data_IF_812000766323
#
_entry.id   IF_812000766323
#
_cell.length_a   1.000
_cell.length_b   1.000
_cell.length_c   1.000
_cell.angle_alpha   90.00
_cell.angle_beta   90.00
_cell.angle_gamma   90.00
#
_symmetry.space_group_name_H-M   'P 1'
#
loop_
_entity.id
_entity.type
_entity.pdbx_description
1 polymer ?
#
# COMPACT_ATOMS: atom_id res chain seq x y z
N UNK A 1 -25.11 -0.72 8.80
CA UNK A 1 -25.67 -1.98 8.39
C UNK A 1 -25.91 -2.33 10.02
N UNK A 2 -26.92 -3.17 9.69
CA UNK A 2 -27.25 -3.95 11.10
C UNK A 2 -27.68 -5.80 10.34
N UNK A 3 -26.74 -6.75 11.37
CA UNK A 3 -27.39 -7.94 11.13
C UNK A 3 -27.07 -8.80 11.86
N UNK A 4 -28.01 -9.68 12.08
CA UNK A 4 -28.23 -11.11 12.96
C UNK A 4 -27.39 -12.34 13.04
N UNK A 5 -28.49 -13.32 13.38
CA UNK A 5 -27.75 -14.93 12.25
C UNK A 5 -28.40 -14.76 11.37
N UNK A 6 -27.65 -15.73 10.25
CA UNK A 6 -27.90 -15.79 9.13
C UNK A 6 -27.25 -14.59 7.95
N UNK A 7 -25.98 -14.74 7.99
CA UNK A 7 -24.82 -13.35 7.53
C UNK A 7 -25.51 -13.59 5.48
N UNK A 8 -25.51 -14.24 5.55
CA UNK A 8 -26.28 -14.33 3.56
C UNK A 8 -26.84 -13.54 3.69
N UNK A 9 -28.09 -13.08 4.68
CA UNK A 9 -28.67 -11.94 4.60
C UNK A 9 -28.50 -10.55 4.69
N UNK A 10 -27.33 -10.74 4.76
CA UNK A 10 -26.87 -9.09 5.33
C UNK A 10 -25.74 -8.87 4.32
N UNK A 11 -25.77 -7.92 3.56
CA UNK A 11 -24.64 -7.49 2.39
C UNK A 11 -25.08 -6.41 2.05
N UNK A 12 -24.39 -5.32 2.11
CA UNK A 12 -23.84 -4.31 2.27
C UNK A 12 -22.81 -3.39 1.39
N UNK A 13 -23.26 -3.04 0.63
CA UNK A 13 -22.20 -1.92 -0.14
C UNK A 13 -21.40 -0.77 0.41
N UNK A 14 -20.32 -0.61 0.34
CA UNK A 14 -19.62 -0.15 1.40
C UNK A 14 -18.64 0.92 0.46
N UNK A 15 -19.15 2.24 0.93
CA UNK A 15 -17.94 2.89 0.34
C UNK A 15 -16.51 3.54 0.54
N UNK A 16 -15.27 3.85 0.06
CA UNK A 16 -14.24 4.21 0.80
C UNK A 16 -14.25 4.62 2.01
N UNK A 17 -14.23 4.37 3.08
CA UNK A 17 -14.01 4.76 4.17
C UNK A 17 -13.20 3.84 5.23
N UNK A 18 -13.62 4.70 6.55
CA UNK A 18 -13.56 3.60 7.76
C UNK A 18 -14.37 3.44 8.83
N UNK A 19 -14.47 2.09 8.85
CA UNK A 19 -16.13 1.28 9.43
C UNK A 19 -15.51 0.67 10.42
N UNK A 20 -16.28 0.92 11.70
CA UNK A 20 -16.39 0.44 12.87
C UNK A 20 -17.46 -0.74 13.08
N UNK A 21 -17.57 -2.20 13.54
CA UNK A 21 -18.15 -2.82 13.50
C UNK A 21 -18.64 -2.94 14.97
N UNK A 22 -19.52 -3.65 15.83
CA UNK A 22 -19.82 -3.55 17.29
C UNK A 22 -20.96 -4.51 17.24
N UNK A 23 -20.66 -5.57 17.77
CA UNK A 23 -21.13 -7.06 18.17
C UNK A 23 -22.01 -6.84 19.79
N UNK A 24 -22.78 -7.79 20.00
CA UNK A 24 -23.35 -7.55 21.50
C UNK A 24 -23.59 -9.03 21.62
N UNK A 25 -23.18 -9.87 22.42
CA UNK A 25 -23.46 -11.17 23.05
C UNK A 25 -23.85 -10.80 24.51
N UNK A 26 -25.45 -11.46 24.57
CA UNK A 26 -26.17 -11.19 25.90
C UNK A 26 -26.38 -13.08 26.46
N UNK A 27 -25.89 -13.04 27.23
CA UNK A 27 -25.92 -14.74 28.30
C UNK A 27 -25.79 -14.00 29.60
N UNK A 28 -26.40 -14.80 30.46
CA UNK A 28 -26.89 -14.68 31.94
C UNK A 28 -24.85 -14.53 32.97
N UNK A 29 -24.65 -15.59 32.34
CA UNK A 29 -23.38 -16.26 32.92
C UNK A 29 -22.47 -15.79 32.50
N UNK A 30 -21.72 -14.62 32.89
CA UNK A 30 -20.33 -13.96 32.91
C UNK A 30 -19.53 -14.91 32.57
N UNK A 31 -18.96 -15.77 33.03
CA UNK A 31 -18.04 -16.57 33.04
C UNK A 31 -17.87 -17.42 31.54
N UNK A 32 -18.96 -17.55 30.77
CA UNK A 32 -19.26 -17.54 29.25
C UNK A 32 -18.90 -16.59 28.33
N UNK A 33 -19.40 -15.25 28.44
CA UNK A 33 -19.35 -14.36 27.60
C UNK A 33 -17.76 -14.09 27.68
N UNK A 34 -17.09 -14.46 28.79
CA UNK A 34 -15.46 -14.06 28.64
C UNK A 34 -15.27 -15.09 27.66
N UNK A 35 -15.22 -15.91 27.64
CA UNK A 35 -14.78 -17.11 26.53
C UNK A 35 -15.09 -16.63 25.04
N UNK A 36 -15.70 -15.69 25.07
CA UNK A 36 -16.14 -15.18 23.55
C UNK A 36 -15.43 -13.58 23.34
N UNK A 37 -14.87 -13.08 24.04
CA UNK A 37 -13.94 -11.77 23.95
C UNK A 37 -13.57 -11.79 22.18
N UNK A 38 -12.54 -12.95 22.38
CA UNK A 38 -11.65 -12.66 21.51
C UNK A 38 -12.27 -13.75 20.16
N UNK A 39 -13.33 -13.46 20.08
CA UNK A 39 -14.30 -14.60 19.20
C UNK A 39 -13.77 -13.42 17.74
N UNK A 40 -13.47 -14.05 16.56
CA UNK A 40 -13.12 -13.65 15.20
C UNK A 40 -14.50 -13.48 14.64
N UNK A 41 -14.21 -11.77 14.04
CA UNK A 41 -15.27 -11.56 12.78
C UNK A 41 -14.78 -12.23 11.65
N UNK A 42 -15.53 -12.80 10.66
CA UNK A 42 -15.35 -13.36 9.37
C UNK A 42 -15.87 -12.16 8.59
N UNK A 43 -15.16 -11.69 7.18
CA UNK A 43 -15.75 -10.27 6.99
C UNK A 43 -15.45 -11.29 5.62
N UNK A 44 -16.65 -10.82 4.35
CA UNK A 44 -16.72 -11.97 3.43
C UNK A 44 -16.84 -10.38 2.08
N UNK A 45 -15.81 -10.19 1.18
CA UNK A 45 -15.83 -9.11 0.50
C UNK A 45 -16.41 -9.73 -0.99
N UNK A 46 -16.96 -9.58 -1.97
CA UNK A 46 -17.86 -9.93 -2.95
C UNK A 46 -16.60 -8.96 -3.92
N UNK A 47 -15.74 -10.00 -4.88
CA UNK A 47 -14.92 -9.45 -5.47
C UNK A 47 -15.35 -8.50 -6.58
N UNK A 48 -15.40 -7.97 -7.53
CA UNK A 48 -15.26 -6.75 -8.33
C UNK A 48 -15.34 -7.86 -9.78
N UNK A 49 -13.96 -8.54 -10.09
CA UNK A 49 -13.64 -9.23 -10.97
C UNK A 49 -13.45 -10.89 -10.88
N UNK A 50 -14.59 -11.54 -11.06
CA UNK A 50 -13.70 -13.08 -10.06
C UNK A 50 -12.76 -13.90 -10.52
N UNK A 51 -12.26 -14.54 -9.98
CA UNK A 51 -10.76 -15.44 -10.37
C UNK A 51 -11.05 -16.62 -11.25
N UNK A 52 -10.41 -16.76 -11.90
CA UNK A 52 -10.95 -17.84 -12.68
C UNK A 52 -9.43 -18.85 -12.71
N UNK A 53 -9.59 -20.39 -11.95
CA UNK A 53 -8.15 -20.70 -11.99
C UNK A 53 -8.04 -21.89 -12.99
N UNK A 54 -6.76 -22.12 -13.32
CA UNK A 54 -7.26 -22.76 -14.74
C UNK A 54 -6.49 -24.30 -14.46
N UNK A 55 -6.89 -25.06 -14.82
CA UNK A 55 -6.79 -26.92 -14.33
C UNK A 55 -6.43 -27.38 -16.05
N UNK A 56 -5.59 -28.15 -15.50
CA UNK A 56 -4.53 -29.02 -15.89
C UNK A 56 -4.79 -30.11 -15.85
N UNK A 57 -4.55 -31.39 -16.62
CA UNK A 57 -4.39 -32.97 -16.95
C UNK A 57 -3.60 -33.11 -16.64
N UNK A 58 -2.02 -32.59 -16.31
CA UNK A 58 -0.95 -33.09 -16.26
C UNK A 58 -0.20 -32.18 -15.48
N UNK A 59 0.85 -32.55 -14.35
CA UNK A 59 1.24 -32.05 -13.43
C UNK A 59 2.19 -30.94 -14.28
N UNK A 60 3.22 -31.25 -14.68
CA UNK A 60 4.03 -31.04 -15.45
C UNK A 60 3.08 -29.57 -16.06
N UNK A 61 2.64 -30.20 -16.82
CA UNK A 61 1.50 -28.53 -17.76
C UNK A 61 1.21 -27.61 -16.44
N UNK A 62 0.58 -27.93 -15.56
CA UNK A 62 0.40 -27.23 -14.28
C UNK A 62 1.64 -26.45 -13.73
N UNK A 63 2.84 -26.77 -13.53
CA UNK A 63 3.66 -26.21 -13.14
C UNK A 63 4.49 -25.26 -14.21
N UNK A 64 4.81 -25.40 -15.53
CA UNK A 64 4.68 -24.19 -16.27
C UNK A 64 3.94 -23.01 -17.02
N UNK A 65 2.88 -23.78 -16.39
CA UNK A 65 1.57 -23.04 -16.99
C UNK A 65 0.58 -23.06 -18.35
N UNK A 66 1.61 -24.50 -18.83
CA UNK A 66 1.22 -24.77 -20.11
C UNK A 66 -0.14 -24.97 -20.81
N UNK A 67 -0.57 -26.23 -21.46
CA UNK A 67 -1.52 -26.52 -22.22
C UNK A 67 -2.50 -27.12 -21.12
N UNK A 68 -3.68 -26.22 -20.49
CA UNK A 68 -4.88 -26.11 -20.11
C UNK A 68 -5.72 -27.31 -20.27
N UNK A 69 -6.35 -27.92 -19.43
CA UNK A 69 -7.57 -29.27 -19.70
C UNK A 69 -8.57 -28.33 -19.89
N UNK A 70 -8.84 -28.52 -20.77
CA UNK A 70 -10.68 -27.71 -21.61
C UNK A 70 -11.50 -28.89 -21.26
N UNK A 71 -11.72 -29.87 -21.82
CA UNK A 71 -12.68 -31.01 -21.33
C UNK A 71 -12.01 -32.55 -21.25
N UNK A 72 -12.79 -33.33 -20.57
CA UNK A 72 -12.39 -34.82 -20.50
C UNK A 72 -13.90 -35.46 -20.39
N UNK A 73 -13.83 -36.58 -21.44
CA UNK A 73 -15.22 -37.28 -21.37
C UNK A 73 -14.69 -38.57 -20.74
N UNK A 74 -15.17 -38.78 -19.46
CA UNK A 74 -15.08 -40.06 -18.28
C UNK A 74 -15.68 -41.09 -18.60
N UNK A 75 -15.75 -42.23 -19.05
CA UNK A 75 -16.67 -43.62 -19.49
C UNK A 75 -16.97 -44.17 -18.06
N UNK A 76 -18.50 -44.17 -18.18
CA UNK A 76 -18.97 -45.08 -17.36
C UNK A 76 -18.11 -45.92 -16.20
N UNK A 77 -17.48 -46.57 -15.42
CA UNK A 77 -16.42 -47.68 -15.43
C UNK A 77 -15.51 -46.87 -13.73
N UNK A 78 -14.53 -47.80 -13.77
CA UNK A 78 -13.34 -47.45 -12.82
C UNK A 78 -12.04 -46.95 -13.18
N UNK A 79 -12.54 -45.34 -14.23
CA UNK A 79 -11.89 -44.33 -14.70
C UNK A 79 -11.76 -43.66 -13.26
N UNK A 80 -10.03 -42.98 -13.65
CA UNK A 80 -9.92 -41.73 -12.75
C UNK A 80 -8.89 -40.80 -13.50
N UNK A 81 -9.39 -39.39 -13.46
CA UNK A 81 -8.67 -38.81 -14.19
C UNK A 81 -8.48 -37.66 -13.13
N UNK A 82 -6.65 -37.23 -12.68
CA UNK A 82 -6.26 -36.52 -12.26
C UNK A 82 -6.08 -34.92 -12.80
N UNK A 83 -7.03 -34.16 -12.02
CA UNK A 83 -7.00 -32.81 -12.29
C UNK A 83 -5.88 -32.14 -11.75
N UNK A 84 -5.08 -31.22 -11.94
CA UNK A 84 -4.05 -30.15 -11.56
C UNK A 84 -4.57 -28.84 -11.16
N UNK A 85 -4.28 -27.93 -10.58
CA UNK A 85 -4.78 -27.01 -10.40
C UNK A 85 -3.21 -25.78 -9.96
N UNK A 86 -3.37 -25.17 -10.72
CA UNK A 86 -1.34 -24.35 -10.41
C UNK A 86 -1.76 -23.20 -9.54
N UNK A 87 -1.25 -22.95 -8.75
CA UNK A 87 -1.03 -21.75 -8.01
C UNK A 87 -1.52 -20.32 -8.68
N UNK A 88 -2.16 -19.50 -7.85
CA UNK A 88 -2.75 -17.96 -8.40
C UNK A 88 -1.29 -17.22 -8.44
N UNK A 89 -1.51 -16.80 -9.87
CA UNK A 89 -0.44 -15.72 -10.12
C UNK A 89 -0.06 -14.67 -9.12
N UNK A 90 1.10 -14.20 -8.36
CA UNK A 90 1.23 -13.22 -6.87
C UNK A 90 0.70 -12.09 -7.57
N UNK A 91 0.85 -11.39 -8.68
CA UNK A 91 0.00 -9.99 -9.09
C UNK A 91 -1.34 -10.17 -9.11
N UNK A 92 -1.78 -10.95 -9.07
CA UNK A 92 -3.25 -11.31 -8.28
C UNK A 92 -3.74 -11.38 -7.17
N UNK A 93 -2.93 -11.81 -6.81
CA UNK A 93 -2.65 -12.01 -5.16
C UNK A 93 -2.62 -10.96 -4.44
N UNK A 94 -1.85 -10.53 -4.50
CA UNK A 94 -0.91 -8.88 -3.63
C UNK A 94 -1.91 -8.18 -3.45
N UNK A 95 -2.85 -7.79 -4.14
CA UNK A 95 -3.96 -6.88 -4.25
C UNK A 95 -5.23 -7.12 -3.47
N UNK A 96 -5.54 -8.35 -2.87
CA UNK A 96 -6.47 -9.31 -2.93
C UNK A 96 -6.47 -9.29 -1.00
N UNK A 97 -5.40 -9.57 -0.21
CA UNK A 97 -5.37 -10.00 1.04
C UNK A 97 -3.85 -10.21 1.66
N UNK A 98 -3.92 -10.29 2.72
CA UNK A 98 -2.31 -10.53 3.52
C UNK A 98 -3.07 -11.95 4.06
N UNK A 99 -2.14 -12.59 5.05
CA UNK A 99 -1.72 -13.54 5.89
C UNK A 99 -3.42 -14.04 6.42
N UNK A 100 -3.66 -15.03 6.69
CA UNK A 100 -4.88 -15.37 7.57
C UNK A 100 -6.34 -15.16 6.56
N UNK A 101 -6.04 -14.43 5.03
CA UNK A 101 -7.06 -14.71 4.81
C UNK A 101 -6.96 -15.91 3.66
N UNK A 102 -8.55 -16.01 3.14
CA UNK A 102 -8.82 -16.80 1.90
C UNK A 102 -9.93 -16.28 0.80
N UNK A 103 -9.83 -17.07 -0.32
CA UNK A 103 -10.63 -16.70 -1.13
C UNK A 103 -11.91 -18.06 -1.21
N UNK A 104 -13.12 -17.74 -1.40
CA UNK A 104 -13.88 -18.73 -1.59
C UNK A 104 -14.68 -18.56 -3.47
N UNK A 105 -15.17 -19.92 -3.27
CA UNK A 105 -15.49 -19.87 -4.39
C UNK A 105 -16.24 -21.27 -4.71
N UNK A 106 -16.56 -21.49 -6.00
CA UNK A 106 -17.18 -23.14 -6.29
C UNK A 106 -16.05 -23.67 -7.32
N UNK A 107 -16.23 -25.37 -6.88
CA UNK A 107 -15.54 -25.73 -8.24
C UNK A 107 -16.92 -26.36 -8.74
N UNK A 108 -17.11 -26.90 -10.37
CA UNK A 108 -18.14 -27.79 -11.16
C UNK A 108 -17.13 -28.82 -11.94
N UNK A 109 -17.54 -29.63 -12.14
CA UNK A 109 -17.15 -31.10 -12.53
C UNK A 109 -18.26 -31.15 -14.09
N UNK A 110 -19.18 -31.13 -14.34
CA UNK A 110 -20.34 -30.89 -15.25
C UNK A 110 -20.02 -30.00 -16.21
N UNK A 111 -20.08 -30.28 -17.79
CA UNK A 111 -19.67 -29.79 -18.78
C UNK A 111 -20.55 -28.86 -19.39
N UNK A 112 -22.24 -29.44 -18.97
CA UNK A 112 -23.94 -29.00 -19.50
C UNK A 112 -24.00 -28.06 -18.54
N UNK A 113 -25.18 -27.22 -19.25
CA UNK A 113 -25.20 -25.92 -18.26
C UNK A 113 -26.38 -25.98 -17.04
N UNK A 114 -27.05 -27.40 -17.42
CA UNK A 114 -27.98 -27.64 -16.22
C UNK A 114 -26.80 -28.48 -14.85
N UNK A 115 -26.41 -29.37 -15.09
CA UNK A 115 -25.43 -29.69 -14.91
C UNK A 115 -24.21 -28.96 -13.51
N UNK A 116 -24.17 -27.77 -14.14
CA UNK A 116 -23.04 -26.92 -13.47
C UNK A 116 -23.77 -25.67 -12.73
N UNK A 117 -25.21 -25.92 -12.48
CA UNK A 117 -26.18 -25.28 -11.81
C UNK A 117 -26.18 -26.09 -10.13
N UNK A 118 -26.30 -27.40 -10.26
CA UNK A 118 -26.73 -28.64 -9.40
C UNK A 118 -25.15 -29.32 -8.66
N UNK A 119 -24.30 -29.67 -10.08
CA UNK A 119 -22.93 -30.29 -9.50
C UNK A 119 -22.01 -28.95 -9.08
N UNK A 120 -22.40 -28.17 -8.11
CA UNK A 120 -20.97 -27.13 -7.41
C UNK A 120 -21.03 -27.58 -5.87
N UNK A 121 -19.47 -27.61 -6.14
CA UNK A 121 -19.00 -27.89 -4.47
C UNK A 121 -17.65 -26.36 -4.02
N UNK A 122 -18.13 -25.95 -2.96
CA UNK A 122 -17.03 -25.01 -2.68
C UNK A 122 -16.09 -24.99 -2.11
N UNK A 123 -15.30 -24.35 -2.76
CA UNK A 123 -14.09 -24.37 -2.70
C UNK A 123 -13.28 -22.91 -2.08
N UNK A 124 -12.00 -23.59 -1.35
CA UNK A 124 -11.69 -22.69 -0.48
C UNK A 124 -9.79 -22.50 -0.99
N UNK A 125 -9.49 -21.12 -1.06
CA UNK A 125 -8.16 -21.20 -1.89
C UNK A 125 -7.27 -20.65 -0.73
N UNK A 126 -6.41 -20.95 0.11
CA UNK A 126 -5.75 -20.17 1.52
C UNK A 126 -4.61 -19.18 0.83
N UNK A 127 -4.81 -18.09 1.16
CA UNK A 127 -3.54 -17.09 1.10
C UNK A 127 -2.55 -17.65 1.66
N UNK A 128 -1.25 -18.33 0.81
CA UNK A 128 0.16 -18.55 1.65
C UNK A 128 0.95 -16.66 1.87
N UNK A 129 1.95 -16.91 2.76
CA UNK A 129 2.39 -15.85 2.83
C UNK A 129 3.60 -15.52 2.06
N UNK A 130 3.80 -14.14 1.48
CA UNK A 130 4.61 -14.19 0.12
C UNK A 130 5.85 -14.45 0.80
N UNK A 131 7.16 -14.86 0.60
CA UNK A 131 8.00 -15.11 1.35
C UNK A 131 8.90 -13.54 1.48
N UNK A 132 9.35 -13.83 2.29
CA UNK A 132 9.95 -12.33 2.70
C UNK A 132 11.28 -12.14 1.71
N UNK A 133 10.82 -11.60 0.39
CA UNK A 133 11.93 -10.94 -0.35
C UNK A 133 12.91 -10.79 0.68
N UNK A 134 14.69 -11.53 0.43
CA UNK A 134 15.87 -11.01 0.90
C UNK A 134 16.00 -9.86 0.26
N UNK A 135 15.98 -8.65 1.05
CA UNK A 135 16.39 -7.08 0.39
C UNK A 135 17.98 -7.29 0.74
N UNK A 136 18.27 -7.60 -1.16
CA UNK A 136 19.58 -7.35 -1.33
C UNK A 136 20.20 -5.88 -0.70
N UNK A 137 21.21 -6.44 0.64
CA UNK A 137 21.88 -5.54 0.68
C UNK A 137 22.82 -4.92 0.13
N UNK A 138 22.22 -3.47 -0.99
CA UNK A 138 23.01 -2.43 -1.06
C UNK A 138 24.50 -1.87 0.12
N UNK A 139 25.31 -2.55 -0.81
CA UNK A 139 26.88 -2.50 0.06
C UNK A 139 26.57 -0.78 -0.71
N UNK A 140 26.14 0.35 0.37
CA UNK A 140 26.74 1.57 0.04
C UNK A 140 28.00 1.52 1.24
N UNK A 141 29.26 1.72 0.75
CA UNK A 141 30.65 2.11 0.87
C UNK A 141 30.51 3.58 1.96
N UNK A 142 29.56 3.91 2.79
CA UNK A 142 29.32 4.86 3.07
C UNK A 142 30.41 4.68 4.59
N UNK A 143 31.32 5.18 5.29
CA UNK A 143 31.85 5.34 6.47
C UNK A 143 30.67 5.82 7.51
N UNK A 144 30.99 4.79 8.57
CA UNK A 144 30.08 4.89 10.43
C UNK A 144 29.93 6.62 10.29
N UNK A 145 31.08 7.36 10.16
CA UNK A 145 31.15 8.41 10.58
C UNK A 145 30.07 9.67 9.72
N UNK A 146 30.09 8.95 8.18
CA UNK A 146 29.16 9.42 7.28
C UNK A 146 27.86 9.20 7.85
N UNK A 147 27.26 8.29 7.79
CA UNK A 147 26.01 6.98 8.34
C UNK A 147 25.85 7.91 9.83
N UNK A 148 26.54 8.49 10.81
CA UNK A 148 26.32 9.67 12.12
C UNK A 148 25.83 10.88 11.51
N UNK A 149 26.75 11.23 10.94
CA UNK A 149 26.53 12.56 10.33
C UNK A 149 24.78 12.75 9.63
N UNK A 150 24.53 12.13 8.75
CA UNK A 150 23.40 11.77 7.64
C UNK A 150 22.45 11.30 8.86
N UNK A 151 22.22 10.84 9.65
CA UNK A 151 21.53 10.32 10.59
C UNK A 151 21.11 11.57 11.83
N UNK A 152 22.24 12.23 12.01
CA UNK A 152 21.92 13.73 12.91
C UNK A 152 21.11 15.13 12.23
N UNK A 153 21.66 15.02 10.79
CA UNK A 153 20.73 15.69 9.75
C UNK A 153 19.45 15.30 9.60
N UNK A 154 19.13 14.10 9.65
CA UNK A 154 17.88 14.00 9.30
C UNK A 154 16.92 14.02 10.42
N UNK A 155 17.74 13.63 11.60
CA UNK A 155 16.73 13.90 12.77
C UNK A 155 16.02 15.32 12.73
N UNK A 156 17.33 16.46 13.19
CA UNK A 156 17.23 17.77 13.13
C UNK A 156 16.17 18.65 12.01
N UNK A 157 16.43 17.88 11.10
CA UNK A 157 15.20 18.28 9.97
C UNK A 157 13.67 17.60 10.00
N UNK A 158 13.49 16.51 11.09
CA UNK A 158 12.24 16.04 11.43
C UNK A 158 12.10 16.58 12.53
N UNK A 159 12.42 17.51 13.68
CA UNK A 159 12.57 17.83 14.55
C UNK A 159 11.88 19.15 13.76
N UNK A 160 12.51 20.17 13.14
CA UNK A 160 12.83 21.60 12.54
C UNK A 160 11.10 21.82 12.06
N UNK A 161 10.20 20.66 11.31
CA UNK A 161 8.56 20.66 11.45
C UNK A 161 7.74 20.77 12.66
N UNK A 162 8.40 20.32 13.69
CA UNK A 162 7.71 20.12 15.04
C UNK A 162 7.92 21.05 16.42
N UNK A 163 9.04 22.06 15.79
CA UNK A 163 9.32 22.75 16.77
C UNK A 163 8.04 23.98 17.39
N UNK A 164 7.63 24.31 18.65
CA UNK A 164 6.63 24.91 18.58
C UNK A 164 7.35 26.74 18.28
N UNK A 165 8.38 26.32 18.83
CA UNK A 165 9.29 28.40 19.09
C UNK A 165 9.54 28.53 17.60
N UNK A 166 9.09 29.69 17.46
CA UNK A 166 9.73 29.61 16.00
C UNK A 166 11.25 30.76 15.89
N UNK A 167 11.62 30.90 16.69
CA UNK A 167 12.99 31.31 17.07
C UNK A 167 13.80 30.25 17.08
N UNK A 168 13.78 29.28 17.32
CA UNK A 168 14.10 28.04 17.76
C UNK A 168 14.20 27.60 15.88
N UNK A 169 13.61 27.34 15.37
CA UNK A 169 13.34 26.81 14.18
C UNK A 169 14.10 27.70 13.21
N UNK A 170 13.54 28.78 13.48
CA UNK A 170 15.00 29.77 12.19
C UNK A 170 16.23 29.40 12.76
N UNK A 171 16.59 29.21 13.69
CA UNK A 171 17.95 29.26 14.56
C UNK A 171 19.14 27.84 13.61
N UNK A 172 17.92 26.74 13.78
CA UNK A 172 17.99 25.63 13.53
C UNK A 172 18.27 25.51 11.63
N UNK A 173 17.14 26.00 11.29
CA UNK A 173 16.68 26.11 10.10
C UNK A 173 18.18 26.79 9.16
N UNK A 174 18.61 28.14 9.90
CA UNK A 174 19.96 28.70 9.53
C UNK A 174 20.91 27.90 9.89
N UNK A 175 21.38 26.77 10.51
CA UNK A 175 22.38 26.07 11.00
C UNK A 175 22.83 24.86 9.95
N UNK A 176 21.20 24.50 9.32
CA UNK A 176 20.93 23.44 8.49
C UNK A 176 21.36 23.84 6.98
N UNK A 177 21.26 24.88 6.97
CA UNK A 177 21.38 25.53 5.70
C UNK A 177 22.76 25.78 5.17
N UNK A 178 23.67 26.45 6.38
CA UNK A 178 24.75 26.50 6.41
C UNK A 178 25.97 25.36 6.15
N UNK A 179 25.20 24.09 6.80
CA UNK A 179 25.91 22.94 6.75
C UNK A 179 25.58 22.42 5.50
N UNK A 180 24.40 21.89 5.09
CA UNK A 180 23.46 21.24 4.24
C UNK A 180 23.24 21.80 3.18
N UNK A 181 24.04 22.97 1.81
CA UNK A 181 23.58 23.40 1.19
C UNK A 181 22.62 22.74 0.09
N UNK A 182 22.86 21.75 -0.05
CA UNK A 182 21.90 20.92 -1.62
C UNK A 182 21.10 19.93 -0.52
N UNK A 183 20.97 20.14 0.49
CA UNK A 183 19.72 19.31 1.34
C UNK A 183 18.32 20.16 1.05
N UNK A 184 17.29 19.51 0.35
CA UNK A 184 16.10 20.26 -0.20
C UNK A 184 15.08 19.99 1.13
N UNK A 185 15.41 18.82 1.83
CA UNK A 185 14.65 18.80 2.89
C UNK A 185 14.44 19.37 4.00
N UNK A 186 15.55 20.63 4.19
CA UNK A 186 15.52 21.20 5.12
C UNK A 186 14.64 22.44 4.68
N UNK A 187 14.49 22.60 3.84
CA UNK A 187 13.56 23.68 3.25
C UNK A 187 12.28 23.30 3.23
N UNK A 188 11.65 22.38 2.91
CA UNK A 188 10.21 21.47 3.03
C UNK A 188 10.34 21.55 4.24
N UNK A 189 10.49 20.88 5.44
CA UNK A 189 10.59 20.84 6.84
C UNK A 189 10.45 22.37 7.25
N UNK A 190 10.97 23.15 6.60
CA UNK A 190 10.63 24.73 7.46
C UNK A 190 9.04 25.61 6.94
N UNK A 191 9.14 24.75 5.32
CA UNK A 191 7.91 25.12 4.82
C UNK A 191 6.59 24.88 5.75
N UNK A 192 6.90 23.22 6.08
CA UNK A 192 6.15 22.56 7.14
C UNK A 192 5.56 23.10 8.84
N UNK A 193 6.67 23.92 9.19
CA UNK A 193 6.89 24.65 10.39
C UNK A 193 5.99 25.82 9.80
N UNK A 194 6.49 26.61 8.83
CA UNK A 194 5.40 27.86 9.03
C UNK A 194 4.05 27.35 8.33
N UNK A 195 3.84 26.80 7.76
CA UNK A 195 2.34 26.33 7.20
C UNK A 195 1.83 24.85 7.29
N UNK A 196 1.91 24.51 9.00
CA UNK A 196 1.41 23.28 9.54
C UNK A 196 -0.12 22.98 8.11
N UNK A 197 -0.15 21.48 8.34
CA UNK A 197 -1.79 20.61 7.73
C UNK A 197 -2.84 20.83 8.50
N UNK A 198 -2.79 20.68 9.56
CA UNK A 198 -4.09 21.30 10.87
C UNK A 198 -4.40 22.82 10.75
N UNK A 199 -3.74 23.33 10.62
CA UNK A 199 -4.08 24.89 10.29
C UNK A 199 -3.94 25.75 8.66
N UNK A 200 -4.44 25.06 7.76
CA UNK A 200 -3.84 25.32 6.33
C UNK A 200 -5.34 26.69 6.28
N UNK A 201 -4.91 27.80 5.76
CA UNK A 201 -6.21 28.82 5.92
C UNK A 201 -6.41 28.79 3.91
N UNK A 202 -7.33 28.61 3.98
CA UNK A 202 -7.52 28.81 2.07
C UNK A 202 -7.82 29.81 1.58
N UNK A 203 -7.98 30.31 0.29
CA UNK A 203 -7.92 31.85 0.43
C UNK A 203 -9.43 32.51 0.16
N UNK A 204 -9.90 32.90 0.78
CA UNK A 204 -11.02 33.26 1.96
C UNK A 204 -11.47 32.91 2.92
N UNK A 205 -10.52 32.43 3.65
CA UNK A 205 -10.42 32.48 5.32
C UNK A 205 -10.78 33.16 5.91
N UNK A 206 -11.32 33.45 7.26
CA UNK A 206 -11.72 34.49 7.88
C UNK A 206 -10.77 35.11 8.88
N UNK A 207 -9.36 34.56 8.84
CA UNK A 207 -8.18 35.10 9.41
C UNK A 207 -6.72 35.23 8.43
N UNK A 208 -7.09 37.00 8.24
CA UNK A 208 -5.81 37.08 7.19
C UNK A 208 -4.64 36.71 8.13
N UNK A 209 -3.79 36.00 6.52
CA UNK A 209 -2.28 35.31 6.94
C UNK A 209 -1.42 36.59 7.21
N UNK A 210 -0.57 36.57 8.54
CA UNK A 210 0.51 37.63 8.85
C UNK A 210 1.37 37.93 7.30
N UNK A 211 1.37 39.03 7.02
CA UNK A 211 2.43 39.52 5.78
C UNK A 211 3.40 39.25 6.15
N UNK A 212 4.13 38.68 7.18
CA UNK A 212 5.92 38.49 7.74
C UNK A 212 5.89 37.03 7.21
N UNK A 213 4.70 36.30 7.90
CA UNK A 213 4.89 34.97 7.37
C UNK A 213 4.48 34.43 6.11
N UNK A 214 3.96 35.00 4.97
CA UNK A 214 4.00 35.15 3.85
C UNK A 214 5.03 35.49 3.08
N UNK A 215 6.05 36.38 3.13
CA UNK A 215 7.13 36.97 2.71
C UNK A 215 8.40 35.83 3.44
N UNK A 216 8.38 35.35 4.07
CA UNK A 216 8.80 34.75 4.61
C UNK A 216 8.93 33.29 3.72
N UNK A 217 7.82 32.95 4.09
CA UNK A 217 7.24 31.38 3.20
C UNK A 217 8.01 31.60 1.75
N UNK A 218 7.24 32.74 0.95
CA UNK A 218 7.80 32.74 -0.73
C UNK A 218 9.25 32.72 -0.70
N UNK A 219 10.03 33.14 0.32
CA UNK A 219 11.71 33.18 0.20
C UNK A 219 12.19 31.97 0.39
N UNK A 220 11.43 31.07 1.42
CA UNK A 220 11.92 29.83 1.66
C UNK A 220 11.55 28.77 0.27
N UNK A 221 10.21 28.86 0.04
CA UNK A 221 9.80 28.60 -1.76
C UNK A 221 10.64 28.59 -2.78
N UNK A 222 10.76 30.17 -2.80
CA UNK A 222 11.85 30.35 -4.10
C UNK A 222 13.45 29.84 -3.60
N UNK A 223 14.07 29.62 -2.92
CA UNK A 223 15.07 28.89 -2.35
C UNK A 223 15.13 27.54 -3.09
N UNK A 224 13.81 26.82 -2.51
CA UNK A 224 13.27 25.34 -3.05
C UNK A 224 13.23 24.94 -4.39
N UNK A 225 12.93 26.20 -5.39
CA UNK A 225 12.53 26.79 -6.38
C UNK A 225 13.72 26.87 -7.49
N UNK A 226 14.60 27.27 -6.86
CA UNK A 226 16.17 27.76 -7.26
C UNK A 226 17.32 26.52 -7.28
N UNK A 227 16.92 25.60 -6.20
CA UNK A 227 17.80 24.69 -6.06
C UNK A 227 17.46 23.38 -6.53
N UNK A 228 16.62 22.92 -7.13
CA UNK A 228 15.68 22.26 -8.33
C UNK A 228 16.14 22.47 -9.86
N UNK A 229 16.72 21.33 -10.24
CA UNK A 229 16.74 21.71 -11.96
C UNK A 229 15.78 21.24 -12.44
N UNK A 230 14.55 21.96 -13.11
CA UNK A 230 13.60 21.84 -13.26
C UNK A 230 13.71 20.79 -14.80
N UNK A 231 14.76 21.26 -15.77
CA UNK A 231 14.98 20.18 -16.75
C UNK A 231 15.50 19.09 -16.68
N UNK A 232 16.71 18.68 -15.49
CA UNK A 232 16.85 17.56 -15.73
C UNK A 232 15.56 16.73 -15.04
N UNK A 233 14.71 17.33 -14.20
CA UNK A 233 13.50 16.25 -13.74
C UNK A 233 12.61 16.23 -14.60
N UNK A 234 12.35 16.97 -15.82
CA UNK A 234 11.16 17.10 -16.98
C UNK A 234 11.74 16.03 -17.83
N UNK A 235 13.36 16.01 -18.07
CA UNK A 235 14.12 14.61 -18.69
C UNK A 235 14.17 13.36 -18.72
N UNK A 236 13.88 13.49 -17.09
CA UNK A 236 13.87 12.13 -16.18
C UNK A 236 12.24 11.80 -16.27
N UNK A 237 11.39 12.58 -16.16
CA UNK A 237 10.01 12.38 -16.67
C UNK A 237 9.51 11.96 -17.59
N UNK A 238 10.06 12.78 -18.91
CA UNK A 238 9.71 12.09 -20.25
C UNK A 238 10.84 10.65 -20.62
N UNK A 239 11.61 10.16 -19.46
CA UNK A 239 12.10 8.94 -20.05
C UNK A 239 11.51 7.70 -19.73
N UNK A 240 11.04 7.31 -20.68
CA UNK A 240 10.07 5.97 -20.75
C UNK A 240 10.51 4.70 -19.82
N UNK A 241 12.14 4.40 -19.93
CA UNK A 241 12.50 3.27 -18.97
C UNK A 241 13.99 3.72 -18.67
N UNK A 242 14.39 3.88 -17.95
CA UNK A 242 15.95 3.63 -17.71
C UNK A 242 16.71 2.81 -17.32
N UNK A 243 17.91 2.67 -18.33
CA UNK A 243 18.05 0.96 -18.37
C UNK A 243 19.38 0.94 -17.12
N UNK A 244 20.00 2.04 -16.64
CA UNK A 244 20.96 2.31 -15.49
C UNK A 244 20.71 1.16 -14.38
N UNK A 245 21.92 0.58 -14.08
CA UNK A 245 21.90 -0.15 -12.77
C UNK A 245 21.62 0.95 -11.35
N UNK A 246 21.68 1.89 -11.44
CA UNK A 246 21.00 2.72 -10.44
C UNK A 246 20.23 3.41 -10.13
N UNK A 247 19.25 2.81 -11.75
CA UNK A 247 17.31 3.69 -11.99
C UNK A 247 16.98 3.45 -10.61
N UNK A 248 16.68 2.88 -9.64
CA UNK A 248 15.69 3.44 -8.52
C UNK A 248 16.25 3.85 -7.96
N UNK A 249 17.63 4.19 -7.52
CA UNK A 249 18.06 5.38 -6.55
C UNK A 249 17.62 6.46 -6.80
N UNK A 250 18.08 6.92 -8.44
CA UNK A 250 18.16 7.89 -9.36
C UNK A 250 16.55 8.72 -9.15
N UNK A 251 15.53 7.15 -9.47
CA UNK A 251 14.03 7.65 -9.26
C UNK A 251 13.55 8.10 -8.02
N UNK A 252 14.30 7.55 -6.85
CA UNK A 252 13.42 8.30 -6.02
C UNK A 252 14.04 9.22 -5.40
N UNK A 253 15.61 9.70 -5.88
CA UNK A 253 15.66 11.29 -5.21
C UNK A 253 15.15 11.88 -6.49
N UNK A 254 14.78 11.59 -7.81
CA UNK A 254 14.06 12.82 -8.34
C UNK A 254 12.65 13.04 -8.34
N UNK A 255 11.90 11.89 -7.67
CA UNK A 255 10.52 11.81 -6.97
C UNK A 255 10.71 12.88 -6.02
N UNK A 256 11.47 12.53 -4.99
CA UNK A 256 11.54 13.41 -3.92
C UNK A 256 11.73 14.75 -4.51
N UNK A 257 12.40 15.67 -5.13
CA UNK A 257 12.79 16.88 -5.95
C UNK A 257 11.14 17.32 -6.42
N UNK A 258 10.82 16.68 -7.45
CA UNK A 258 9.39 16.08 -7.91
C UNK A 258 8.42 16.95 -6.69
N UNK A 259 8.48 16.45 -5.89
CA UNK A 259 7.25 16.75 -4.40
C UNK A 259 8.00 17.70 -3.75
N UNK A 260 9.47 18.08 -3.49
CA UNK A 260 9.40 18.90 -2.49
C UNK A 260 9.05 20.35 -3.92
N UNK A 261 8.97 20.30 -5.17
CA UNK A 261 8.88 21.33 -6.19
C UNK A 261 7.58 21.87 -6.14
N UNK A 262 6.58 20.54 -5.55
CA UNK A 262 5.25 20.78 -5.93
C UNK A 262 4.43 21.30 -3.95
N UNK A 263 5.34 21.69 -3.08
CA UNK A 263 5.29 21.63 -2.17
C UNK A 263 5.56 23.25 -2.06
N UNK A 264 6.29 23.80 -2.82
CA UNK A 264 6.77 25.11 -2.57
C UNK A 264 6.19 25.61 -3.88
#
# INVERSE_FOLDING_TARGET
ASGDAYPNKYNVKLEKGDYTIRHQIRHEKKDLLEKLTDLPILLSHKLATPITVDAYGSQSQALIGGKKLTSAILPTGKYTLPIYIAPLPSDKLQKIGTTGHYLQGTIVYSKDDVGKKVDSYPFKYILAEPGKKSSSKNTNEKTKQEEYEEALRDLQVSWLSKLDNSEAAEQLYKELCTRYPDHLAVHTAMLAHLEPDTGREWPGSAKPLNPTQLARLQTVAQAVISGVDATELLVHLGTKSDQRPDAPKIKQTMDRQKTALIDA
#
